data_IF_701616924245
#
_entry.id   IF_701616924245
#
_cell.length_a   1.000
_cell.length_b   1.000
_cell.length_c   1.000
_cell.angle_alpha   90.00
_cell.angle_beta   90.00
_cell.angle_gamma   90.00
#
_symmetry.space_group_name_H-M   'P 1'
#
loop_
_entity.id
_entity.type
_entity.pdbx_description
1 polymer ?
#
# COMPACT_ATOMS: atom_id res chain seq x y z
N UNK A 1 6.07 -5.35 3.27
CA UNK A 1 6.45 -5.23 1.95
C UNK A 1 7.31 -6.01 1.39
N UNK A 2 6.97 -6.96 0.20
CA UNK A 2 7.39 -7.53 -0.67
C UNK A 2 7.31 -7.19 -2.11
N UNK A 3 8.60 -6.89 -3.25
CA UNK A 3 8.32 -6.48 -4.35
C UNK A 3 8.93 -8.01 -5.34
N UNK A 4 8.21 -9.04 -5.80
CA UNK A 4 8.94 -9.57 -6.76
C UNK A 4 8.98 -9.69 -8.32
N UNK A 5 9.59 -9.26 -8.84
CA UNK A 5 9.69 -8.87 -10.27
C UNK A 5 10.09 -9.82 -11.12
N UNK A 6 9.64 -10.41 -11.88
CA UNK A 6 9.62 -11.19 -13.12
C UNK A 6 10.29 -10.82 -14.62
N UNK A 7 11.65 -11.18 -14.84
CA UNK A 7 12.28 -10.26 -16.15
C UNK A 7 10.99 -9.99 -17.63
N UNK A 8 10.90 -9.43 -18.59
CA UNK A 8 9.53 -9.24 -19.42
C UNK A 8 8.22 -8.66 -18.77
N UNK A 9 8.02 -8.23 -17.48
CA UNK A 9 6.55 -8.09 -16.92
C UNK A 9 7.15 -6.46 -16.57
N UNK A 10 5.80 -5.72 -16.61
CA UNK A 10 5.76 -4.22 -15.80
C UNK A 10 5.32 -5.43 -14.40
N UNK A 11 6.07 -4.82 -13.12
CA UNK A 11 5.70 -4.86 -11.99
C UNK A 11 4.03 -3.98 -11.49
N UNK A 12 3.54 -4.72 -10.69
CA UNK A 12 2.02 -3.61 -10.41
C UNK A 12 2.68 -3.99 -8.64
N UNK A 13 2.56 -2.97 -7.75
CA UNK A 13 2.16 -3.38 -6.49
C UNK A 13 0.76 -3.24 -5.80
N UNK A 14 0.68 -3.94 -5.17
CA UNK A 14 -0.91 -4.41 -4.47
C UNK A 14 -0.40 -4.08 -2.84
N UNK A 15 -0.80 -2.95 -2.09
CA UNK A 15 -0.80 -3.04 -0.65
C UNK A 15 -2.29 -3.13 0.00
N UNK A 16 -2.66 -4.19 0.82
CA UNK A 16 -3.71 -4.71 1.00
C UNK A 16 -2.94 -3.77 2.56
N UNK A 17 -3.78 -3.63 3.55
CA UNK A 17 -3.65 -2.61 4.67
C UNK A 17 -5.00 -2.91 5.46
N UNK A 18 -4.74 -3.07 6.83
CA UNK A 18 -5.79 -2.96 7.55
C UNK A 18 -5.77 -1.33 8.89
N UNK A 19 -4.68 -0.60 8.26
CA UNK A 19 -4.53 0.54 9.33
C UNK A 19 -3.37 0.85 8.64
N UNK A 20 -3.02 2.21 9.72
CA UNK A 20 -1.81 2.72 9.77
C UNK A 20 -0.13 2.15 10.39
N UNK A 21 0.65 2.05 9.39
CA UNK A 21 2.14 1.68 9.82
C UNK A 21 2.28 1.69 11.53
N UNK A 22 2.94 0.72 12.17
CA UNK A 22 3.15 0.31 13.65
C UNK A 22 4.42 -0.22 14.07
N UNK A 23 5.25 -0.82 13.03
CA UNK A 23 6.45 -1.57 13.07
C UNK A 23 7.58 -0.33 12.14
N UNK A 24 8.70 -0.59 12.42
CA UNK A 24 9.52 0.53 12.01
C UNK A 24 10.49 -0.77 11.02
N UNK A 25 11.36 -0.55 10.23
CA UNK A 25 12.24 -0.93 9.25
C UNK A 25 13.26 -2.28 9.94
N UNK A 26 13.61 -1.43 11.26
CA UNK A 26 14.60 -2.57 12.08
C UNK A 26 13.61 -2.88 13.03
N UNK A 27 12.23 -3.30 12.97
CA UNK A 27 11.18 -4.56 13.26
C UNK A 27 10.83 -3.96 15.06
N UNK A 28 10.78 -2.74 14.95
CA UNK A 28 10.91 -2.34 16.60
C UNK A 28 9.31 -1.41 16.63
N UNK A 29 8.47 -1.45 17.49
CA UNK A 29 7.09 -0.97 17.33
C UNK A 29 7.29 0.83 17.67
N UNK A 30 5.90 1.13 16.75
CA UNK A 30 6.45 2.87 17.28
C UNK A 30 5.71 3.25 16.09
N UNK A 31 3.84 4.32 16.38
CA UNK A 31 3.09 4.70 14.95
C UNK A 31 4.14 5.74 14.20
N UNK A 32 4.20 6.35 15.11
CA UNK A 32 5.19 7.94 13.96
C UNK A 32 6.11 7.40 13.06
N UNK A 33 7.84 6.62 13.87
CA UNK A 33 8.22 6.87 13.51
C UNK A 33 8.48 5.21 12.15
N UNK A 34 7.54 3.95 12.09
CA UNK A 34 6.84 3.45 11.10
C UNK A 34 6.30 4.41 10.47
N UNK A 35 5.34 5.10 10.98
CA UNK A 35 4.67 6.44 9.86
C UNK A 35 5.52 6.62 8.52
N UNK A 36 6.90 7.68 9.44
CA UNK A 36 7.69 8.10 8.77
C UNK A 36 8.65 7.35 7.68
N UNK A 37 8.74 6.05 7.79
CA UNK A 37 9.76 5.38 7.61
C UNK A 37 8.70 4.66 6.20
N UNK A 38 7.22 4.19 6.53
CA UNK A 38 6.73 4.22 5.17
C UNK A 38 6.56 4.98 4.32
N UNK A 39 6.50 6.31 4.88
CA UNK A 39 6.54 7.52 3.60
C UNK A 39 7.93 7.43 2.79
N UNK A 40 8.83 7.57 3.41
CA UNK A 40 10.21 7.19 2.76
C UNK A 40 10.11 6.03 1.37
N UNK A 41 9.49 5.17 1.77
CA UNK A 41 9.27 4.00 1.27
C UNK A 41 8.65 4.29 0.15
N UNK A 42 7.37 4.65 0.45
CA UNK A 42 6.61 5.11 -0.87
C UNK A 42 7.01 6.11 -1.46
N UNK A 43 7.52 6.97 -0.89
CA UNK A 43 8.42 8.19 -2.29
C UNK A 43 9.39 7.48 -2.81
N UNK A 44 9.95 6.22 -2.75
CA UNK A 44 11.16 5.32 -3.41
C UNK A 44 10.25 4.66 -4.63
N UNK A 45 9.09 4.20 -4.00
CA UNK A 45 8.42 3.57 -5.26
C UNK A 45 7.88 4.46 -6.00
N UNK A 46 6.85 5.46 -5.84
CA UNK A 46 6.92 6.45 -6.75
C UNK A 46 7.19 6.95 -7.62
N UNK A 47 8.92 7.11 -7.47
CA UNK A 47 9.88 7.41 -8.36
C UNK A 47 10.32 6.92 -8.98
N UNK A 48 10.54 5.74 -9.21
CA UNK A 48 10.48 4.55 -9.99
C UNK A 48 8.99 3.95 -10.55
N UNK A 49 7.92 5.04 -10.84
CA UNK A 49 6.65 4.97 -11.71
C UNK A 49 6.60 3.43 -11.54
N UNK A 50 6.37 2.69 -10.37
CA UNK A 50 5.99 1.38 -10.29
C UNK A 50 4.46 1.60 -9.74
N UNK A 51 3.38 0.99 -11.41
CA UNK A 51 2.17 0.82 -11.04
C UNK A 51 1.35 0.31 -9.39
N UNK A 52 0.91 1.36 -8.69
CA UNK A 52 0.47 1.04 -7.62
C UNK A 52 -1.43 0.78 -7.47
N UNK A 53 -1.58 0.13 -6.24
CA UNK A 53 -3.15 -0.01 -5.75
C UNK A 53 -2.67 0.11 -4.35
N UNK A 54 -3.39 0.48 -3.51
CA UNK A 54 -3.87 1.11 -2.20
C UNK A 54 -5.09 0.40 -1.49
N UNK A 55 -5.49 -1.14 -1.22
CA UNK A 55 -6.46 -1.67 -0.49
C UNK A 55 -6.50 -1.36 1.05
N UNK A 56 -7.29 -0.38 1.58
CA UNK A 56 -7.83 -0.11 2.96
C UNK A 56 -8.87 -0.87 3.15
N UNK A 57 -8.27 -1.95 4.14
CA UNK A 57 -9.51 -3.06 4.64
C UNK A 57 -9.94 -2.47 5.72
N UNK A 58 -9.39 -1.47 6.37
CA UNK A 58 -9.87 -1.01 7.92
C UNK A 58 -11.06 -1.21 8.05
N UNK A 59 -11.50 -1.34 9.02
CA UNK A 59 -13.44 -1.22 9.62
C UNK A 59 -13.33 0.29 9.59
N UNK A 60 -12.42 1.70 9.82
CA UNK A 60 -12.31 2.67 9.85
C UNK A 60 -11.19 3.64 9.26
N UNK A 61 -11.19 3.56 7.92
CA UNK A 61 -9.74 3.98 6.89
C UNK A 61 -9.32 5.56 7.51
N UNK A 62 -8.28 5.11 8.37
CA UNK A 62 -7.65 6.32 8.95
C UNK A 62 -6.93 7.62 7.85
N UNK A 63 -7.20 9.11 7.90
CA UNK A 63 -6.56 9.79 6.87
C UNK A 63 -4.64 9.84 6.40
N UNK A 64 -4.66 9.07 7.70
CA UNK A 64 -2.80 8.72 7.32
C UNK A 64 -2.58 7.66 6.25
N UNK A 65 -3.46 6.12 5.89
CA UNK A 65 -3.33 5.42 4.97
C UNK A 65 -3.38 6.01 3.64
N UNK A 66 -4.51 6.96 3.39
CA UNK A 66 -4.85 7.76 2.27
C UNK A 66 -3.65 8.56 1.91
N UNK A 67 -2.89 8.92 3.19
CA UNK A 67 -1.66 10.05 3.29
C UNK A 67 -0.63 9.40 2.55
N UNK A 68 -0.35 8.27 2.84
CA UNK A 68 0.61 7.34 2.53
C UNK A 68 0.03 6.45 1.13
N UNK A 69 -0.85 6.67 0.96
CA UNK A 69 -1.19 6.19 -0.66
C UNK A 69 -1.19 7.02 -1.92
N UNK A 70 -1.53 8.10 -1.56
CA UNK A 70 -1.08 9.52 -2.31
C UNK A 70 0.28 10.21 -2.60
N UNK A 71 1.24 9.73 -1.28
CA UNK A 71 2.33 9.43 -1.60
C UNK A 71 3.09 8.40 -2.43
N UNK A 72 2.73 7.55 -2.34
CA UNK A 72 3.11 6.38 -3.18
C UNK A 72 2.84 6.27 -4.30
N UNK A 73 1.66 7.42 -4.79
CA UNK A 73 1.60 7.99 -6.39
C UNK A 73 0.22 6.39 -6.60
N UNK A 74 0.02 5.88 -6.02
CA UNK A 74 -1.08 4.42 -5.67
C UNK A 74 -2.88 4.85 -5.61
N UNK A 75 -3.78 3.99 -6.39
CA UNK A 75 -4.85 4.33 -6.39
C UNK A 75 -5.49 3.50 -5.25
N UNK A 76 -5.84 4.57 -4.43
CA UNK A 76 -6.42 4.75 -3.26
C UNK A 76 -7.99 4.06 -2.89
N UNK A 77 -8.25 2.56 -2.56
CA UNK A 77 -9.77 2.15 -2.83
C UNK A 77 -10.04 1.76 -1.68
N UNK A 78 -10.78 2.02 -0.88
CA UNK A 78 -11.65 1.78 0.98
C UNK A 78 -12.28 0.67 0.36
N UNK A 79 -12.00 -0.56 1.23
CA UNK A 79 -13.05 -1.74 1.05
C UNK A 79 -13.23 -2.22 2.70
N UNK A 80 -14.22 -1.60 3.39
CA UNK A 80 -14.32 -2.18 4.74
C UNK A 80 -14.97 -3.37 4.06
N UNK A 81 -14.73 -4.78 5.71
CA UNK A 81 -15.39 -6.00 4.95
C UNK A 81 -15.17 -6.66 3.60
N UNK A 82 -13.94 -6.34 3.11
CA UNK A 82 -13.64 -6.83 1.89
C UNK A 82 -13.70 -8.41 2.23
N UNK A 83 -14.44 -8.84 0.90
CA UNK A 83 -13.73 -10.64 0.80
C UNK A 83 -12.70 -10.97 -0.56
N UNK A 84 -12.37 -12.03 -0.31
CA UNK A 84 -11.70 -12.18 -1.40
C UNK A 84 -11.93 -12.12 -2.59
N UNK A 85 -13.07 -12.01 -3.40
CA UNK A 85 -14.05 -11.81 -4.98
C UNK A 85 -13.81 -10.13 -4.44
N UNK A 86 -13.70 -8.76 -3.48
CA UNK A 86 -13.83 -7.84 -4.21
C UNK A 86 -12.07 -7.44 -4.48
N UNK A 87 -11.69 -8.03 -3.49
CA UNK A 87 -9.96 -7.74 -3.26
C UNK A 87 -9.65 -7.91 -5.20
N UNK A 88 -10.09 -9.43 -5.33
CA UNK A 88 -9.59 -9.83 -7.13
C UNK A 88 -10.26 -8.72 -8.17
N UNK A 89 -11.42 -8.29 -7.92
CA UNK A 89 -11.84 -7.69 -8.92
C UNK A 89 -10.71 -5.94 -8.79
N UNK A 90 -10.60 -5.46 -7.32
CA UNK A 90 -9.79 -4.21 -7.19
C UNK A 90 -8.53 -4.71 -8.40
N UNK A 91 -7.90 -6.23 -8.31
CA UNK A 91 -6.30 -5.83 -8.66
C UNK A 91 -6.92 -6.28 -10.13
N UNK A 92 -7.62 -6.69 -10.77
CA UNK A 92 -7.93 -7.05 -11.73
C UNK A 92 -8.00 -5.88 -13.18
N UNK A 93 -8.94 -4.80 -12.84
CA UNK A 93 -8.61 -3.67 -13.02
C UNK A 93 -7.29 -2.78 -13.61
N UNK A 94 -6.38 -3.67 -12.35
CA UNK A 94 -5.22 -2.65 -12.84
C UNK A 94 -4.58 -3.57 -14.10
N UNK A 95 -4.05 -3.24 -15.38
CA UNK A 95 -3.72 -3.42 -16.26
C UNK A 95 -2.71 -3.16 -16.75
#
# INVERSE_FOLDING_TARGET
>A
MLLRVKHGKIPVLVILSDGGANVTKSGVGGRGKAFEESLKSAELFNSHTIKSIFIDIADNPAPQTRFLADKLGATYLPLPRANSKKILDAVTTIR
#
